data_IF_167888898583
#
_entry.id   IF_167888898583
#
_cell.length_a   1.000
_cell.length_b   1.000
_cell.length_c   1.000
_cell.angle_alpha   90.00
_cell.angle_beta   90.00
_cell.angle_gamma   90.00
#
_symmetry.space_group_name_H-M   'P 1'
#
loop_
_entity.id
_entity.type
_entity.pdbx_description
1 polymer ?
#
# COMPACT_ATOMS: atom_id res chain seq x y z
N UNK A 1 9.51 -16.06 4.46
CA UNK A 1 10.40 -15.45 3.47
C UNK A 1 9.98 -14.46 3.66
N UNK A 2 11.01 -13.08 3.54
CA UNK A 2 10.12 -11.67 3.30
C UNK A 2 9.62 -11.01 2.41
N UNK A 3 9.34 -11.52 1.46
CA UNK A 3 8.31 -12.14 -0.13
C UNK A 3 6.75 -12.09 0.96
N UNK A 4 6.41 -12.93 1.31
CA UNK A 4 5.22 -13.18 2.46
C UNK A 4 4.77 -12.49 3.16
N UNK A 5 6.29 -11.45 3.46
CA UNK A 5 5.51 -10.46 4.61
C UNK A 5 5.07 -9.12 3.87
N UNK A 6 5.81 -9.01 2.72
CA UNK A 6 5.50 -7.95 2.20
C UNK A 6 4.18 -8.09 1.68
N UNK A 7 3.70 -9.30 0.56
CA UNK A 7 3.00 -9.42 0.26
C UNK A 7 1.46 -9.15 1.31
N UNK A 8 1.96 -9.53 2.77
CA UNK A 8 0.46 -9.38 3.66
C UNK A 8 0.45 -7.53 4.14
N UNK A 9 1.28 -7.33 3.99
CA UNK A 9 1.61 -5.59 4.45
C UNK A 9 0.71 -5.15 3.00
N UNK A 10 0.48 -5.50 2.04
CA UNK A 10 -0.11 -4.77 0.86
C UNK A 10 -1.05 -4.97 0.18
N UNK A 11 -1.41 -6.13 0.97
CA UNK A 11 -2.90 -6.45 0.82
C UNK A 11 -3.91 -6.09 1.79
N UNK A 12 -3.34 -5.88 3.58
CA UNK A 12 -4.00 -5.52 4.81
C UNK A 12 -3.51 -3.71 4.68
N UNK A 13 -2.81 -3.09 3.62
CA UNK A 13 -3.00 -1.93 3.38
C UNK A 13 -4.19 -1.48 1.81
N UNK A 14 -4.45 -2.55 1.13
CA UNK A 14 -5.08 -2.37 0.10
C UNK A 14 -6.79 -2.30 0.82
N UNK A 15 -6.91 -3.10 1.75
CA UNK A 15 -7.93 -3.19 2.41
C UNK A 15 -8.72 -1.80 2.57
N UNK A 16 -8.12 -1.13 3.24
CA UNK A 16 -8.24 0.50 3.59
C UNK A 16 -8.31 1.25 2.08
N UNK A 17 -8.11 1.18 0.58
CA UNK A 17 -8.18 1.57 -0.21
C UNK A 17 -9.87 0.84 -1.30
N UNK A 18 -10.08 -0.34 -0.59
CA UNK A 18 -11.23 -0.62 -1.15
C UNK A 18 -12.22 -0.29 -0.54
N UNK A 19 -11.86 0.12 0.84
CA UNK A 19 -13.67 1.06 1.41
C UNK A 19 -13.18 2.27 1.30
N UNK A 20 -11.63 3.11 0.98
CA UNK A 20 -12.23 4.69 0.58
C UNK A 20 -12.43 4.68 -0.88
N UNK A 21 -12.69 3.85 -2.03
CA UNK A 21 -13.03 4.07 -3.04
C UNK A 21 -14.47 3.94 -3.12
N UNK A 22 -15.41 3.16 -1.81
CA UNK A 22 -16.43 3.54 -1.99
C UNK A 22 -17.23 4.94 -1.81
N UNK A 23 -16.27 6.04 -1.41
CA UNK A 23 -16.89 7.24 -0.86
C UNK A 23 -16.57 8.13 -1.76
N UNK A 24 -15.40 7.88 -2.67
CA UNK A 24 -14.75 8.62 -3.86
C UNK A 24 -13.46 8.20 -4.60
N UNK A 25 -12.89 8.94 -5.44
CA UNK A 25 -11.71 8.25 -6.17
C UNK A 25 -11.17 8.09 -5.15
N UNK A 26 -9.88 7.31 -5.25
CA UNK A 26 -8.40 7.07 -4.30
C UNK A 26 -7.60 8.17 -4.92
N UNK A 27 -6.68 9.35 -3.76
CA UNK A 27 -5.88 9.62 -4.59
C UNK A 27 -4.66 9.68 -3.70
N UNK A 28 -3.47 9.96 -4.22
CA UNK A 28 -2.31 9.99 -4.05
C UNK A 28 -2.05 10.13 -2.13
N UNK A 29 -2.78 11.12 -1.99
CA UNK A 29 -2.73 11.34 -0.26
C UNK A 29 -3.75 10.00 0.38
N UNK A 30 -4.34 9.43 0.03
CA UNK A 30 -5.47 8.23 0.75
C UNK A 30 -4.39 6.97 -0.13
N UNK A 31 -3.34 6.98 -0.49
CA UNK A 31 -2.10 5.64 -0.94
C UNK A 31 -1.72 5.74 0.23
N UNK A 32 -0.93 7.17 0.52
CA UNK A 32 0.70 7.52 1.70
C UNK A 32 0.02 7.17 3.35
N UNK A 33 -1.76 7.42 3.15
CA UNK A 33 -2.43 7.91 4.79
C UNK A 33 -2.52 5.76 4.88
N UNK A 34 -3.06 5.03 3.84
CA UNK A 34 -3.01 3.74 3.80
C UNK A 34 -1.87 2.97 4.41
N UNK A 35 -0.66 3.56 3.46
CA UNK A 35 0.56 3.12 4.10
C UNK A 35 1.10 3.25 5.48
N UNK A 36 1.09 5.02 5.89
CA UNK A 36 0.95 5.13 7.22
C UNK A 36 0.26 4.17 8.17
N UNK A 37 -0.94 4.17 8.13
CA UNK A 37 -1.69 3.28 9.10
C UNK A 37 -1.19 1.96 9.02
N UNK A 38 -1.39 1.74 8.09
CA UNK A 38 -1.07 -0.47 8.08
C UNK A 38 0.31 -1.02 7.81
N UNK A 39 1.42 -0.03 6.49
CA UNK A 39 2.61 -0.80 6.37
C UNK A 39 3.59 -0.38 7.25
N UNK A 40 3.66 0.89 7.77
CA UNK A 40 4.87 1.49 8.13
C UNK A 40 5.12 1.36 9.32
N UNK A 41 4.20 0.54 10.64
CA UNK A 41 4.40 -0.03 11.37
C UNK A 41 5.27 -1.54 11.19
N UNK A 42 5.17 -2.36 10.45
CA UNK A 42 5.36 -3.74 10.26
C UNK A 42 6.69 -3.25 9.35
N UNK A 43 6.50 -2.53 8.21
CA UNK A 43 7.77 -2.60 7.68
C UNK A 43 8.99 -1.93 8.53
N UNK A 44 8.48 -1.48 9.12
CA UNK A 44 9.58 -0.75 10.09
C UNK A 44 10.45 -2.08 11.05
N UNK A 45 9.71 -2.70 11.53
CA UNK A 45 9.97 -4.23 12.37
C UNK A 45 10.66 -5.23 11.31
N UNK A 46 9.93 -5.34 10.36
CA UNK A 46 10.87 -5.69 9.41
C UNK A 46 12.28 -5.54 8.52
N UNK A 47 12.68 -4.20 8.67
CA UNK A 47 13.23 -3.20 8.39
C UNK A 47 14.78 -3.21 9.30
N UNK A 48 14.55 -3.82 10.88
CA UNK A 48 15.04 -3.67 12.11
C UNK A 48 16.05 -5.25 11.40
N UNK A 49 15.28 -5.74 10.71
CA UNK A 49 16.40 -7.33 10.18
C UNK A 49 17.21 -7.23 8.90
N UNK A 50 16.60 -6.01 8.17
CA UNK A 50 16.96 -6.30 7.00
C UNK A 50 17.74 -5.06 6.69
N UNK A 51 18.46 -3.73 7.47
CA UNK A 51 18.95 -3.03 7.21
C UNK A 51 18.51 -1.70 6.72
N UNK A 52 18.94 -0.32 6.92
CA UNK A 52 18.61 0.71 6.30
C UNK A 52 17.95 0.62 4.59
N UNK A 53 19.32 0.72 3.82
CA UNK A 53 18.48 0.58 2.57
C UNK A 53 17.61 -0.21 1.76
N UNK A 54 17.29 -1.47 2.17
CA UNK A 54 16.43 -2.42 2.12
C UNK A 54 14.89 -1.63 2.49
N UNK A 55 15.07 -1.20 3.84
CA UNK A 55 13.84 -0.45 4.07
C UNK A 55 12.99 0.42 2.71
N UNK A 56 13.71 1.39 3.08
CA UNK A 56 13.75 2.58 1.64
C UNK A 56 13.21 2.10 0.31
N UNK A 57 13.66 0.92 -0.35
CA UNK A 57 13.82 -0.28 -1.25
C UNK A 57 11.87 -0.92 -0.94
N UNK A 58 11.98 -1.29 -0.09
CA UNK A 58 10.76 -1.73 1.10
C UNK A 58 9.64 -0.92 0.71
N UNK A 59 9.83 0.13 0.93
CA UNK A 59 8.57 0.95 1.07
C UNK A 59 8.06 1.63 -0.69
N UNK A 60 9.24 1.58 -0.87
CA UNK A 60 9.20 1.83 -2.54
C UNK A 60 8.26 1.38 -3.32
N UNK A 61 8.75 -0.01 -2.98
CA UNK A 61 7.99 -1.47 -3.68
C UNK A 61 6.36 -1.55 -3.28
N UNK A 62 6.14 -1.17 -1.70
CA UNK A 62 5.01 -1.05 -0.91
C UNK A 62 4.11 -0.14 -1.84
N UNK A 63 4.65 1.00 -1.54
CA UNK A 63 3.94 2.09 -2.07
C UNK A 63 3.37 2.27 -3.53
N UNK A 64 4.31 2.04 -4.62
CA UNK A 64 4.07 1.73 -5.83
C UNK A 64 2.84 0.39 -6.16
N UNK A 65 3.39 -0.64 -5.42
CA UNK A 65 1.42 -1.78 -5.30
C UNK A 65 0.49 -1.12 -4.82
N UNK A 66 0.03 -0.18 -3.85
CA UNK A 66 -0.88 0.44 -3.46
C UNK A 66 -1.47 1.25 -4.34
N UNK A 67 -0.15 2.50 -5.15
CA UNK A 67 -0.68 2.78 -6.47
C UNK A 67 -1.40 2.36 -7.64
N UNK A 68 -0.69 1.10 -7.45
CA UNK A 68 -1.49 0.04 -8.70
C UNK A 68 -2.72 -0.28 -8.52
N UNK A 69 -2.98 -0.71 -7.32
CA UNK A 69 -4.22 -1.45 -6.42
C UNK A 69 -4.60 -0.20 -6.87
N UNK A 70 -5.25 1.25 -5.99
CA UNK A 70 -5.68 2.30 -6.29
C UNK A 70 -5.89 2.70 -7.46
N UNK A 71 -5.35 2.75 -8.43
CA UNK A 71 -5.75 2.80 -10.14
C UNK A 71 -6.71 1.94 -10.72
N UNK A 72 -6.24 0.60 -10.55
CA UNK A 72 -7.38 -0.38 -10.67
C UNK A 72 -8.57 -0.39 -10.32
N UNK A 73 -8.98 0.46 -8.74
CA UNK A 73 -9.82 0.50 -8.11
C UNK A 73 -10.47 1.50 -8.40
N UNK A 74 -9.91 2.90 -8.91
CA UNK A 74 -10.78 4.05 -9.31
C UNK A 74 -11.28 3.66 -10.86
N UNK A 75 -10.50 2.82 -11.87
CA UNK A 75 -11.30 2.25 -12.79
C UNK A 75 -12.23 1.55 -12.46
N UNK A 76 -12.21 0.88 -11.69
CA UNK A 76 -13.30 -0.36 -11.70
C UNK A 76 -15.11 0.30 -10.96
N UNK A 77 -14.56 1.57 -10.11
CA UNK A 77 -15.57 2.21 -9.43
C UNK A 77 -15.51 3.14 -10.08
N UNK A 78 -14.89 4.07 -10.80
CA UNK A 78 -15.23 5.40 -11.01
C UNK A 78 -14.70 5.40 -12.60
N UNK A 79 -14.14 4.58 -12.81
CA UNK A 79 -13.91 4.64 -14.54
C UNK A 79 -15.05 4.53 -15.25
N UNK A 80 -16.05 5.07 -15.64
CA UNK A 80 -16.97 5.55 -16.42
C UNK A 80 -16.37 5.27 -17.91
N UNK A 81 -17.01 4.40 -18.90
CA UNK A 81 -16.50 3.94 -20.08
C UNK A 81 -16.80 5.36 -21.01
#
# INVERSE_FOLDING_TARGET
MALSQFSWIIEKAAELLEDKVKEGPISERDVEIAFEIFARSRLKQIAQELGPAREAEAKDYILMKLRERAKQLNAQHWGKE
#
